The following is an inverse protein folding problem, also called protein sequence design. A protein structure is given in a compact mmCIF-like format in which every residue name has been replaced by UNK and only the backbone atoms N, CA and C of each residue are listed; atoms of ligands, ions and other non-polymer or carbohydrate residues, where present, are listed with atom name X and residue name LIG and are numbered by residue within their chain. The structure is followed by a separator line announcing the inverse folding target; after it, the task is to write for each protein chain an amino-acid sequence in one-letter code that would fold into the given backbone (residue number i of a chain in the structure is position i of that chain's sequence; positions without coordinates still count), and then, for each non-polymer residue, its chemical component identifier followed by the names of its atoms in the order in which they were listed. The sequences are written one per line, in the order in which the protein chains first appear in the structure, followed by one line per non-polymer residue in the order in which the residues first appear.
data_IF_644607728184
#
_entry.id   IF_644607728184
#
_cell.length_a   1.000
_cell.length_b   1.000
_cell.length_c   1.000
_cell.angle_alpha   90.00
_cell.angle_beta   90.00
_cell.angle_gamma   90.00
#
_symmetry.space_group_name_H-M   'P 1'
#
loop_
_entity.id
_entity.type
_entity.pdbx_description
1 polymer ?
#
# COMPACT_ATOMS: atom_id res chain seq x y z
N UNK A 1 -20.19 -0.60 20.19
CA UNK A 1 -20.69 0.76 19.47
C UNK A 1 -20.65 0.73 18.32
N UNK A 2 -19.19 1.15 17.37
CA UNK A 2 -19.25 1.09 16.26
C UNK A 2 -19.54 -0.45 15.67
N UNK A 3 -18.83 -1.32 16.04
CA UNK A 3 -19.00 -2.37 15.59
C UNK A 3 -20.07 -3.45 15.46
N UNK A 4 -20.83 -3.07 16.88
CA UNK A 4 -22.49 -3.83 17.30
C UNK A 4 -23.54 -2.97 16.80
N UNK A 5 -23.02 -1.55 15.01
CA UNK A 5 -24.04 -0.78 14.23
C UNK A 5 -24.54 -1.70 13.63
N UNK A 6 -25.75 -1.17 13.09
CA UNK A 6 -26.53 -1.74 11.98
C UNK A 6 -25.83 -1.37 10.39
N UNK A 7 -24.51 -1.09 10.59
CA UNK A 7 -23.59 -0.31 9.69
C UNK A 7 -23.24 -1.76 8.89
N UNK A 8 -23.46 -2.25 7.23
CA UNK A 8 -23.00 -3.24 6.95
C UNK A 8 -21.34 -2.91 6.39
N UNK A 9 -21.01 -2.18 6.09
CA UNK A 9 -19.84 -2.30 5.88
C UNK A 9 -18.76 -2.69 4.69
N UNK A 10 -18.18 -3.51 4.86
CA UNK A 10 -17.41 -4.48 3.83
C UNK A 10 -17.79 -6.06 4.10
N UNK A 11 -18.40 -6.93 3.69
CA UNK A 11 -18.31 -8.10 3.69
C UNK A 11 -17.07 -8.82 2.82
N UNK A 12 -16.03 -9.75 3.46
CA UNK A 12 -15.32 -10.43 3.05
C UNK A 12 -15.53 -11.97 2.77
N UNK A 13 -15.63 -12.07 1.15
CA UNK A 13 -16.02 -13.73 1.46
C UNK A 13 -14.94 -14.54 2.31
N UNK A 14 -15.52 -15.54 3.08
CA UNK A 14 -14.38 -16.38 4.28
C UNK A 14 -14.51 -15.71 5.37
N UNK A 15 -14.76 -14.57 5.50
CA UNK A 15 -14.56 -13.91 6.66
C UNK A 15 -15.58 -13.72 7.36
N UNK A 16 -15.77 -14.15 8.60
CA UNK A 16 -17.20 -14.19 9.85
C UNK A 16 -17.44 -12.98 10.06
N UNK A 17 -16.85 -11.64 10.06
CA UNK A 17 -16.38 -10.46 10.99
C UNK A 17 -16.64 -9.57 9.43
N UNK A 18 -17.78 -8.60 9.55
CA UNK A 18 -17.65 -7.66 8.16
C UNK A 18 -16.56 -6.59 9.29
N UNK A 19 -15.48 -6.02 7.56
CA UNK A 19 -14.76 -5.00 8.55
C UNK A 19 -15.77 -3.74 7.97
N UNK A 20 -15.49 -2.62 9.26
CA UNK A 20 -16.45 -1.76 9.28
C UNK A 20 -15.51 -0.21 9.95
N UNK A 21 -14.25 -0.95 10.92
CA UNK A 21 -13.23 0.09 11.38
C UNK A 21 -12.53 -0.63 11.19
N UNK A 22 -10.75 0.21 11.08
CA UNK A 22 -9.19 -0.40 11.30
C UNK A 22 -9.31 0.99 12.10
N UNK A 23 -8.11 0.48 13.10
CA UNK A 23 -7.69 1.71 13.91
C UNK A 23 -6.04 1.47 14.44
N UNK A 24 -5.42 2.56 14.08
CA UNK A 24 -4.02 2.25 14.29
C UNK A 24 -3.30 4.02 14.80
N UNK A 25 -3.22 3.41 16.48
CA UNK A 25 -3.10 4.77 17.56
C UNK A 25 -4.32 5.58 16.89
N UNK A 26 -3.84 7.29 16.77
CA UNK A 26 -5.04 7.75 16.16
C UNK A 26 -5.63 8.29 14.88
N UNK A 27 -5.33 7.54 13.50
CA UNK A 27 -5.10 7.29 12.87
C UNK A 27 -6.49 6.01 12.76
N UNK A 28 -7.58 6.50 12.34
CA UNK A 28 -9.15 5.80 11.71
C UNK A 28 -9.31 5.64 10.69
N UNK A 29 -9.97 4.77 10.02
CA UNK A 29 -10.83 4.09 8.57
C UNK A 29 -11.86 3.36 9.06
N UNK A 30 -12.78 3.99 8.41
CA UNK A 30 -14.20 3.44 8.49
C UNK A 30 -14.49 3.16 7.18
N UNK A 31 -15.22 1.69 6.77
CA UNK A 31 -15.76 1.30 5.61
C UNK A 31 -16.69 1.28 6.18
N UNK A 32 -17.70 2.03 4.67
CA UNK A 32 -19.14 1.97 4.05
C UNK A 32 -19.61 1.53 3.26
N UNK A 33 -20.32 0.55 3.39
CA UNK A 33 -21.22 0.12 2.35
C UNK A 33 -21.88 1.02 1.27
N UNK A 34 -22.46 1.11 0.28
CA UNK A 34 -22.92 2.12 -0.76
C UNK A 34 -23.91 2.44 -0.03
N UNK A 35 -24.89 1.71 0.41
CA UNK A 35 -26.29 1.65 1.24
C UNK A 35 -26.39 1.83 2.72
N UNK A 36 -24.99 1.98 3.31
CA UNK A 36 -24.94 2.66 4.60
C UNK A 36 -25.04 4.32 4.48
N UNK A 37 -25.78 4.56 5.68
CA UNK A 37 -26.25 5.71 5.95
C UNK A 37 -25.18 6.58 6.83
N UNK A 38 -24.23 8.05 6.30
CA UNK A 38 -23.29 8.48 6.72
C UNK A 38 -23.36 9.09 7.78
N UNK A 39 -25.00 9.34 8.09
CA UNK A 39 -25.12 10.14 9.39
C UNK A 39 -25.29 9.02 10.65
N UNK A 40 -25.44 7.93 10.01
CA UNK A 40 -25.45 6.96 10.90
C UNK A 40 -24.17 6.77 11.54
N UNK A 41 -23.23 6.95 10.99
CA UNK A 41 -21.77 6.65 11.32
C UNK A 41 -21.34 7.75 12.14
N UNK A 42 -21.56 8.91 11.44
CA UNK A 42 -21.85 10.55 12.37
C UNK A 42 -22.01 10.50 13.87
N UNK A 43 -22.98 9.63 13.76
CA UNK A 43 -24.25 9.89 15.27
C UNK A 43 -23.13 8.63 16.38
N UNK A 44 -22.77 7.62 15.61
CA UNK A 44 -21.59 6.57 16.54
C UNK A 44 -20.95 7.47 17.07
N UNK A 45 -19.66 8.21 15.72
CA UNK A 45 -18.57 8.83 15.94
C UNK A 45 -18.25 10.00 17.12
N UNK A 46 -20.02 10.93 16.93
CA UNK A 46 -20.28 11.92 18.08
C UNK A 46 -20.61 11.28 19.47
N UNK A 47 -21.36 10.61 19.18
CA UNK A 47 -21.64 10.15 20.79
C UNK A 47 -20.11 9.56 21.35
N UNK A 48 -19.11 8.32 20.65
CA UNK A 48 -18.27 8.13 21.27
C UNK A 48 -17.11 9.72 21.45
N UNK A 49 -16.94 10.54 20.72
CA UNK A 49 -16.29 11.43 20.93
C UNK A 49 -16.89 12.46 22.43
N UNK A 50 -17.96 12.22 22.70
CA UNK A 50 -18.56 13.08 23.73
C UNK A 50 -18.49 12.56 24.74
N UNK A 51 -18.25 11.04 25.15
CA UNK A 51 -17.61 10.44 26.12
C UNK A 51 -16.19 10.20 26.31
N UNK A 52 -15.47 9.97 25.16
CA UNK A 52 -14.14 10.03 25.32
C UNK A 52 -13.05 11.54 25.70
N UNK A 53 -14.23 12.78 24.95
CA UNK A 53 -12.97 14.04 25.11
C UNK A 53 -12.61 14.25 24.08
N UNK A 54 -12.45 13.00 22.68
CA UNK A 54 -11.72 13.49 21.55
C UNK A 54 -12.75 14.08 20.37
N UNK A 55 -11.96 14.93 19.53
CA UNK A 55 -12.56 14.99 18.36
C UNK A 55 -11.58 14.75 16.40
N UNK A 56 -12.74 14.49 16.58
CA UNK A 56 -12.26 14.02 14.74
C UNK A 56 -12.19 15.21 14.06
N UNK A 57 -10.46 15.33 13.51
CA UNK A 57 -9.87 16.35 12.19
C UNK A 57 -10.95 16.50 11.17
N UNK A 58 -11.85 17.15 10.68
CA UNK A 58 -12.50 16.87 9.45
C UNK A 58 -11.57 17.26 8.56
N UNK A 59 -10.62 18.30 8.83
CA UNK A 59 -10.04 19.01 7.54
C UNK A 59 -8.50 18.07 7.39
N UNK A 60 -8.31 16.66 7.73
CA UNK A 60 -7.70 15.68 7.70
C UNK A 60 -8.78 14.41 6.90
N UNK A 61 -9.62 14.44 7.23
CA UNK A 61 -10.86 12.98 7.07
C UNK A 61 -11.13 13.23 5.28
N UNK A 62 -10.70 12.62 5.04
CA UNK A 62 -10.82 12.23 3.65
C UNK A 62 -11.80 11.03 2.75
N UNK A 63 -12.82 10.98 1.82
CA UNK A 63 -13.53 9.55 1.69
C UNK A 63 -13.01 9.25 0.32
N UNK A 64 -12.63 8.05 0.36
CA UNK A 64 -12.02 7.51 -0.77
C UNK A 64 -13.45 6.71 -1.88
N UNK A 65 -14.23 7.13 -2.60
CA UNK A 65 -14.73 6.25 -3.15
C UNK A 65 -14.54 4.94 -4.05
N UNK A 66 -14.76 3.72 -3.70
CA UNK A 66 -14.37 2.24 -4.11
C UNK A 66 -15.30 1.51 -4.61
N UNK A 67 -15.29 1.09 -6.02
CA UNK A 67 -16.31 0.34 -6.64
C UNK A 67 -15.94 0.74 -8.13
N UNK A 68 -17.26 0.69 -9.33
CA UNK A 68 -17.15 0.85 -10.32
C UNK A 68 -17.01 2.08 -11.03
N UNK A 69 -16.39 2.42 -11.82
CA UNK A 69 -15.76 3.51 -12.31
C UNK A 69 -17.22 4.83 -12.54
N UNK A 70 -18.12 4.22 -13.19
CA UNK A 70 -19.32 4.67 -12.57
C UNK A 70 -19.91 5.24 -11.68
N UNK A 71 -19.45 4.61 -10.79
CA UNK A 71 -19.97 4.59 -9.45
C UNK A 71 -19.06 5.79 -8.63
N UNK A 72 -18.10 5.47 -8.73
CA UNK A 72 -16.63 6.11 -8.08
C UNK A 72 -16.92 8.06 -8.92
N UNK A 73 -17.58 8.17 -10.27
CA UNK A 73 -17.78 9.56 -11.03
C UNK A 73 -18.57 10.14 -10.61
N UNK A 74 -19.89 9.24 -10.00
CA UNK A 74 -21.16 9.75 -9.33
C UNK A 74 -21.50 10.35 -8.32
N UNK A 75 -20.18 9.62 -7.31
CA UNK A 75 -20.19 9.79 -5.90
C UNK A 75 -19.38 10.99 -6.25
N UNK A 76 -18.20 11.30 -6.96
CA UNK A 76 -17.65 12.36 -6.80
C UNK A 76 -18.04 13.54 -7.27
N UNK A 77 -19.00 13.63 -8.40
CA UNK A 77 -20.12 14.48 -8.47
C UNK A 77 -21.24 15.06 -7.74
N UNK A 78 -22.07 14.08 -7.41
CA UNK A 78 -23.28 14.19 -6.70
C UNK A 78 -22.77 13.90 -5.07
N UNK A 79 -22.00 13.35 -5.01
CA UNK A 79 -21.75 13.44 -3.55
C UNK A 79 -22.95 12.33 -2.43
N UNK A 80 -23.64 11.64 -3.43
CA UNK A 80 -24.99 10.53 -3.22
C UNK A 80 -23.51 9.42 -3.37
N UNK A 81 -24.10 8.29 -1.97
CA UNK A 81 -23.98 6.86 -2.94
C UNK A 81 -24.59 5.87 -2.76
N UNK A 82 -25.97 6.54 -2.73
CA UNK A 82 -27.06 5.00 -3.15
C UNK A 82 -28.45 6.40 -3.67
N UNK A 83 -29.27 6.05 -4.67
CA UNK A 83 -30.72 7.02 -4.92
C UNK A 83 -31.31 7.76 -3.73
N UNK A 84 -31.29 6.61 -2.93
CA UNK A 84 -32.22 7.03 -1.37
C UNK A 84 -31.36 7.37 -0.51
N UNK A 85 -30.30 7.89 -0.58
CA UNK A 85 -29.43 8.70 0.50
C UNK A 85 -29.26 10.29 0.21
N UNK A 86 -28.90 10.84 1.26
CA UNK A 86 -28.92 12.40 1.65
C UNK A 86 -27.44 12.58 0.69
N UNK A 87 -27.08 13.30 0.28
CA UNK A 87 -25.36 13.95 0.03
C UNK A 87 -24.34 13.89 0.83
N UNK A 88 -23.56 13.59 0.94
CA UNK A 88 -22.26 13.29 2.21
C UNK A 88 -21.79 14.87 2.33
N UNK A 89 -21.56 14.87 3.18
CA UNK A 89 -21.18 16.59 4.45
C UNK A 89 -20.38 17.44 3.42
N UNK A 90 -20.68 18.63 2.83
CA UNK A 90 -19.74 19.36 1.95
C UNK A 90 -18.54 19.91 2.59
N UNK A 91 -17.93 19.57 3.87
CA UNK A 91 -17.08 20.15 4.52
C UNK A 91 -16.12 19.05 4.54
N UNK A 92 -16.40 17.77 3.77
CA UNK A 92 -15.16 16.35 3.88
C UNK A 92 -14.86 16.80 2.59
N UNK A 93 -13.73 16.24 2.45
CA UNK A 93 -13.45 16.36 0.96
C UNK A 93 -13.09 14.76 0.95
N UNK A 94 -13.59 14.61 -0.87
CA UNK A 94 -13.63 13.20 -1.64
C UNK A 94 -12.97 13.41 -2.06
N UNK A 95 -12.03 12.16 -2.47
CA UNK A 95 -10.68 11.85 -3.27
C UNK A 95 -11.03 11.98 -4.76
N UNK A 96 -10.48 12.24 -5.59
CA UNK A 96 -11.05 12.92 -6.93
C UNK A 96 -9.91 11.42 -7.62
N UNK A 97 -10.49 11.34 -9.07
CA UNK A 97 -9.40 10.41 -9.95
C UNK A 97 -7.95 11.02 -9.87
N UNK A 98 -7.12 10.45 -9.67
CA UNK A 98 -5.92 10.53 -9.73
C UNK A 98 -5.45 11.25 -8.54
N UNK A 99 -6.29 11.34 -7.40
CA UNK A 99 -5.68 12.39 -6.22
C UNK A 99 -5.85 11.03 -4.97
N UNK A 100 -4.20 10.96 -4.59
CA UNK A 100 -3.55 10.22 -3.73
C UNK A 100 -3.79 10.39 -2.16
N UNK A 101 -4.53 9.98 -1.58
CA UNK A 101 -4.71 10.33 -0.28
C UNK A 101 -3.62 9.36 0.74
N UNK A 102 -2.99 9.95 1.83
CA UNK A 102 -2.08 9.11 2.88
C UNK A 102 -2.77 8.42 3.58
N UNK A 103 -2.47 7.01 3.55
CA UNK A 103 -3.21 6.44 4.95
C UNK A 103 -1.88 5.47 5.09
N UNK A 104 -1.56 5.69 6.80
CA UNK A 104 -0.89 5.15 7.38
C UNK A 104 0.66 5.16 6.74
N UNK A 105 1.20 6.04 5.74
CA UNK A 105 2.19 6.11 4.94
C UNK A 105 2.39 5.47 4.28
N UNK A 106 1.43 4.74 3.49
CA UNK A 106 1.01 4.87 2.32
C UNK A 106 -0.17 5.25 1.53
N UNK A 107 -0.16 5.27 0.14
CA UNK A 107 -0.91 6.56 -0.86
C UNK A 107 -2.08 5.64 -1.72
N UNK A 108 -3.43 5.58 -1.37
CA UNK A 108 -5.05 5.49 -1.71
C UNK A 108 -5.53 6.13 -2.25
N UNK A 109 -5.45 5.77 -3.64
CA UNK A 109 -7.07 6.88 -4.53
C UNK A 109 -7.25 5.84 -6.12
N UNK A 110 -8.36 6.18 -6.35
CA UNK A 110 -8.51 5.47 -7.48
C UNK A 110 -7.64 6.79 -8.70
N UNK A 111 -7.24 5.44 -9.71
CA UNK A 111 -6.60 5.86 -10.69
C UNK A 111 -5.01 6.61 -10.42
N UNK A 112 -4.88 6.38 -9.26
CA UNK A 112 -3.01 7.41 -8.83
C UNK A 112 -2.08 6.70 -9.54
N UNK A 113 -1.23 7.47 -9.95
CA UNK A 113 -0.08 7.55 -10.47
C UNK A 113 1.02 6.78 -10.02
N UNK A 114 1.53 5.29 -9.48
CA UNK A 114 2.13 4.47 -8.67
C UNK A 114 3.51 5.47 -8.42
N UNK A 115 4.32 5.88 -9.94
CA UNK A 115 5.45 6.67 -9.78
C UNK A 115 5.83 8.06 -8.83
N UNK A 116 4.51 8.49 -9.17
CA UNK A 116 4.41 9.96 -8.55
C UNK A 116 4.32 9.66 -6.98
N UNK A 117 3.47 8.79 -6.85
CA UNK A 117 3.69 8.57 -5.30
C UNK A 117 4.96 7.96 -4.82
N UNK A 118 5.94 8.06 -5.22
CA UNK A 118 7.73 7.44 -4.94
C UNK A 118 8.53 9.10 -4.88
N UNK A 119 8.09 10.08 -5.42
CA UNK A 119 8.67 11.18 -5.80
C UNK A 119 9.24 11.93 -4.42
N UNK A 120 8.61 11.85 -3.33
CA UNK A 120 8.71 12.47 -1.90
C UNK A 120 9.94 11.49 -1.42
N UNK A 121 9.79 10.63 -1.53
CA UNK A 121 10.78 9.25 -1.22
C UNK A 121 11.99 9.33 -2.18
N UNK A 122 12.04 9.43 -3.20
CA UNK A 122 13.30 10.16 -3.97
C UNK A 122 13.68 10.77 -3.90
N UNK A 123 13.31 11.69 -3.89
CA UNK A 123 13.82 13.73 -2.86
C UNK A 123 14.28 13.27 -1.80
N UNK A 124 13.99 12.77 -0.60
CA UNK A 124 14.43 12.33 0.10
C UNK A 124 15.31 11.55 0.55
N UNK A 125 16.09 10.81 -0.25
CA UNK A 125 16.99 9.77 -0.49
C UNK A 125 17.71 10.19 -1.43
N UNK A 126 18.02 11.36 -2.13
CA UNK A 126 19.11 12.21 -2.74
C UNK A 126 19.00 13.37 -1.75
N UNK A 127 18.20 13.76 -1.04
CA UNK A 127 18.71 14.86 0.00
C UNK A 127 19.59 14.23 0.70
N UNK A 128 19.09 13.07 1.41
CA UNK A 128 20.35 12.36 2.22
C UNK A 128 21.58 12.01 1.79
N UNK A 129 21.62 11.47 0.49
CA UNK A 129 22.97 10.82 -0.15
C UNK A 129 23.93 11.36 -0.37
N UNK A 130 23.70 12.81 -0.47
CA UNK A 130 24.29 14.30 -0.94
C UNK A 130 24.79 14.77 0.61
N UNK A 131 23.91 15.02 1.39
CA UNK A 131 24.72 14.98 2.82
C UNK A 131 25.70 14.43 3.29
N UNK A 132 25.46 13.21 3.33
CA UNK A 132 26.36 11.96 3.30
C UNK A 132 27.59 12.25 2.35
N UNK A 133 27.56 12.37 1.42
CA UNK A 133 28.80 12.82 0.46
C UNK A 133 29.82 13.65 0.41
N UNK A 134 29.03 15.06 1.64
CA UNK A 134 29.96 16.15 1.52
C UNK A 134 31.39 15.47 2.98
N UNK A 135 30.66 14.48 3.69
CA UNK A 135 32.05 14.01 4.59
C UNK A 135 33.07 12.64 3.87
N UNK A 136 32.65 12.75 2.67
CA UNK A 136 33.90 11.96 1.85
C UNK A 136 33.67 10.13 2.11
N UNK A 137 32.77 10.02 2.32
CA UNK A 137 33.05 8.29 2.89
C UNK A 137 33.67 7.72 1.96
N UNK A 138 34.67 6.66 3.09
CA UNK A 138 35.05 5.68 2.06
C UNK A 138 33.99 4.17 1.20
N UNK A 139 34.61 3.10 0.54
CA UNK A 139 33.77 2.55 -0.16
C UNK A 139 32.75 1.99 0.74
N UNK A 140 33.10 1.17 2.00
CA UNK A 140 32.53 0.63 2.86
C UNK A 140 31.25 1.62 3.76
N UNK A 141 31.53 2.89 3.83
CA UNK A 141 30.99 3.63 4.27
C UNK A 141 30.08 4.20 3.72
N UNK A 142 29.70 3.97 2.27
CA UNK A 142 29.03 4.09 1.35
C UNK A 142 28.46 3.31 1.11
N UNK A 143 28.50 1.74 1.43
CA UNK A 143 27.80 0.75 1.30
C UNK A 143 26.95 0.92 2.44
N UNK A 144 27.32 1.09 3.54
CA UNK A 144 26.82 1.00 4.92
C UNK A 144 25.38 2.27 4.60
N UNK A 145 25.79 3.44 4.21
CA UNK A 145 24.67 4.48 3.79
C UNK A 145 23.86 4.60 2.66
N UNK A 146 24.03 3.47 1.54
CA UNK A 146 23.32 2.82 0.49
C UNK A 146 22.46 2.33 1.27
N UNK A 147 22.81 0.97 2.43
CA UNK A 147 21.88 0.35 3.22
C UNK A 147 20.93 0.74 4.32
N UNK A 148 21.27 1.83 4.53
CA UNK A 148 20.55 2.88 5.88
C UNK A 148 19.74 4.00 5.18
N UNK A 149 20.12 4.50 3.73
CA UNK A 149 19.36 5.65 3.54
C UNK A 149 18.07 4.75 2.60
N UNK A 150 18.58 4.40 1.47
CA UNK A 150 18.52 3.62 0.12
C UNK A 150 17.19 2.30 0.89
N UNK A 151 17.75 1.37 1.44
CA UNK A 151 17.09 -0.05 1.83
C UNK A 151 16.19 0.02 2.96
N UNK A 152 16.58 1.56 4.01
CA UNK A 152 15.47 2.01 4.98
C UNK A 152 14.07 2.91 4.60
N UNK A 153 14.75 3.43 3.72
CA UNK A 153 13.44 4.59 3.28
C UNK A 153 12.38 3.94 1.70
N UNK A 154 13.13 2.59 1.46
CA UNK A 154 11.99 2.27 0.28
C UNK A 154 11.47 1.04 1.08
N UNK A 155 11.68 -0.08 1.81
CA UNK A 155 11.45 -0.84 2.24
C UNK A 155 10.08 -1.00 2.47
N UNK A 156 9.18 0.02 3.31
CA UNK A 156 7.88 0.06 3.91
C UNK A 156 6.79 0.10 2.34
N UNK A 157 7.21 1.32 1.83
CA UNK A 157 6.70 1.27 0.57
C UNK A 157 6.70 0.22 -0.34
N UNK A 158 7.92 -0.34 -0.70
CA UNK A 158 7.80 -1.62 -1.86
C UNK A 158 6.89 -2.53 -0.81
N UNK A 159 6.64 -2.89 0.18
CA UNK A 159 6.37 -4.44 1.53
C UNK A 159 4.43 -3.26 1.03
N UNK A 160 3.68 -2.53 0.81
CA UNK A 160 2.55 -2.23 1.01
C UNK A 160 2.03 -1.35 -0.16
N UNK A 161 2.63 -1.12 -1.26
CA UNK A 161 2.32 -0.67 -2.46
C UNK A 161 3.29 -1.18 -4.06
N UNK A 162 4.06 -1.93 -3.75
CA UNK A 162 4.96 -2.32 -4.64
C UNK A 162 5.88 -1.15 -4.95
N UNK A 163 7.17 -1.68 -5.55
CA UNK A 163 7.87 -0.40 -6.36
C UNK A 163 7.99 -0.74 -7.93
N UNK A 164 7.43 0.55 -9.07
CA UNK A 164 7.21 0.48 -10.12
C UNK A 164 8.87 0.51 -10.72
N UNK A 165 8.95 -0.67 -11.94
CA UNK A 165 9.59 -0.33 -12.48
C UNK A 165 10.88 0.92 -12.58
N UNK A 166 10.40 1.59 -13.34
CA UNK A 166 11.10 2.97 -13.37
C UNK A 166 11.62 3.13 -11.86
N UNK A 167 11.07 3.38 -11.02
CA UNK A 167 11.71 3.80 -9.97
C UNK A 167 12.84 2.19 -9.61
N UNK A 168 12.89 1.20 -9.35
CA UNK A 168 13.62 0.24 -9.52
C UNK A 168 14.76 0.54 -10.33
N UNK A 169 14.76 0.84 -11.33
CA UNK A 169 15.31 1.33 -12.37
C UNK A 169 16.38 2.40 -11.87
N UNK A 170 15.64 3.16 -11.43
CA UNK A 170 16.12 4.88 -10.60
C UNK A 170 17.06 4.79 -9.28
N UNK A 171 16.90 3.92 -8.59
CA UNK A 171 17.12 3.07 -7.58
C UNK A 171 18.58 2.56 -7.76
N UNK A 172 18.34 1.86 -8.65
CA UNK A 172 19.25 0.86 -9.03
C UNK A 172 20.88 1.49 -9.58
N UNK A 173 20.14 2.42 -10.03
CA UNK A 173 21.37 3.68 -11.43
C UNK A 173 22.28 4.13 -9.85
N UNK A 174 21.27 4.70 -9.38
CA UNK A 174 20.99 5.93 -7.95
C UNK A 174 22.45 4.98 -6.74
N UNK A 175 22.01 3.87 -6.27
CA UNK A 175 23.23 3.28 -5.38
C UNK A 175 24.44 2.99 -5.80
N UNK A 176 24.32 1.80 -7.84
CA UNK A 176 25.92 2.17 -8.44
C UNK A 176 26.70 3.13 -8.36
N UNK A 177 25.79 4.58 -9.07
CA UNK A 177 26.65 6.17 -8.86
C UNK A 177 27.10 6.52 -7.91
N UNK A 178 26.36 6.69 -6.73
CA UNK A 178 26.30 6.65 -5.21
C UNK A 178 27.59 5.72 -4.88
N UNK A 179 27.63 4.43 -4.81
CA UNK A 179 28.98 3.52 -4.43
C UNK A 179 30.07 4.50 -5.41
N UNK A 180 30.08 4.66 -6.41
CA UNK A 180 31.67 4.80 -7.47
C UNK A 180 31.78 6.34 -7.07
N UNK A 181 31.22 7.08 -6.66
CA UNK A 181 31.38 8.77 -6.41
C UNK A 181 31.55 9.39 -7.88
N UNK A 182 30.52 8.76 -8.41
CA UNK A 182 29.96 9.82 -9.63
C UNK A 182 30.74 9.14 -10.69
N UNK A 183 31.90 8.35 -10.55
CA UNK A 183 33.08 7.64 -11.54
C UNK A 183 32.31 7.40 -12.86
N UNK A 184 32.85 7.78 -14.47
CA UNK A 184 31.87 7.30 -15.43
C UNK A 184 32.20 5.77 -15.68
N UNK A 185 33.38 4.92 -15.18
CA UNK A 185 33.59 3.63 -15.52
C UNK A 185 33.21 3.07 -14.02
N UNK A 186 32.67 1.79 -13.98
CA UNK A 186 32.37 0.45 -12.77
C UNK A 186 33.83 0.23 -13.16
N UNK A 187 34.57 -0.09 -12.20
CA UNK A 187 35.74 -0.94 -11.99
C UNK A 187 35.26 -2.88 -11.92
N UNK A 188 33.94 -2.86 -11.26
CA UNK A 188 33.85 -4.33 -11.24
C UNK A 188 32.29 -5.10 -11.32
N UNK A 189 32.13 -5.72 -11.99
CA UNK A 189 30.38 -6.15 -12.18
C UNK A 189 30.09 -5.92 -11.15
N UNK A 190 28.54 -6.18 -11.62
CA UNK A 190 27.43 -6.00 -10.20
C UNK A 190 26.97 -6.84 -9.61
N UNK A 191 26.89 -8.32 -10.08
CA UNK A 191 27.34 -9.56 -9.55
C UNK A 191 28.03 -9.69 -8.84
N UNK A 192 29.61 -9.39 -8.51
CA UNK A 192 30.34 -9.32 -7.30
C UNK A 192 30.21 -8.16 -6.54
N UNK A 193 30.08 -7.01 -6.92
CA UNK A 193 29.57 -5.83 -6.10
C UNK A 193 28.83 -6.42 -4.68
N UNK A 194 27.33 -7.07 -5.43
CA UNK A 194 26.21 -7.31 -4.49
C UNK A 194 26.69 -8.68 -3.93
N UNK A 195 27.33 -9.71 -4.43
CA UNK A 195 28.28 -10.79 -3.49
C UNK A 195 28.80 -10.43 -2.09
N UNK A 196 28.56 -12.06 -1.46
CA UNK A 196 29.29 -11.83 -0.05
C UNK A 196 30.90 -11.82 0.23
N UNK A 197 31.23 -10.84 1.42
CA UNK A 197 32.45 -10.56 1.30
C UNK A 197 33.69 -11.65 1.38
N UNK A 198 33.19 -12.72 1.86
CA UNK A 198 34.16 -14.10 1.65
C UNK A 198 33.95 -14.75 0.14
N UNK A 199 33.31 -14.16 -0.54
CA UNK A 199 33.60 -14.37 -1.78
C UNK A 199 34.75 -13.16 -2.87
N UNK A 200 34.97 -12.61 -2.24
CA UNK A 200 35.12 -10.89 -2.69
C UNK A 200 34.20 -9.91 -3.17
N UNK A 201 33.44 -9.83 -3.06
CA UNK A 201 32.42 -9.20 -2.95
C UNK A 201 31.90 -8.08 -2.22
N UNK A 202 31.24 -7.08 -1.98
CA UNK A 202 31.22 -6.25 -1.29
C UNK A 202 29.58 -6.29 -0.14
N UNK A 203 28.97 -6.98 -0.63
CA UNK A 203 27.74 -7.23 -0.01
C UNK A 203 26.73 -5.62 0.10
N UNK A 204 26.93 -5.18 -1.61
CA UNK A 204 25.85 -3.99 -1.67
C UNK A 204 24.69 -4.20 -1.75
N UNK A 205 23.56 -2.99 -1.45
CA UNK A 205 21.94 -3.68 -1.52
C UNK A 205 21.79 -3.44 -3.34
N UNK A 206 21.14 -4.90 -3.26
CA UNK A 206 20.52 -5.24 -4.71
C UNK A 206 19.14 -5.01 -4.82
N UNK A 207 18.73 -3.56 -4.82
CA UNK A 207 17.31 -3.18 -4.87
C UNK A 207 16.16 -4.34 -5.43
N UNK A 208 16.47 -5.11 -6.44
CA UNK A 208 15.62 -6.10 -7.29
C UNK A 208 16.09 -7.14 -6.44
N UNK A 209 16.80 -7.78 -6.02
CA UNK A 209 16.38 -9.51 -5.18
C UNK A 209 15.92 -8.40 -4.51
N UNK A 210 16.21 -7.71 -3.75
CA UNK A 210 15.58 -7.19 -2.00
C UNK A 210 13.78 -6.77 -2.48
N UNK A 211 13.50 -6.51 -3.35
CA UNK A 211 11.66 -6.36 -4.11
C UNK A 211 11.28 -8.02 -4.61
N UNK A 212 12.25 -8.87 -4.88
CA UNK A 212 11.91 -10.28 -4.51
C UNK A 212 11.34 -10.59 -3.72
N UNK A 213 12.70 -11.11 -2.72
CA UNK A 213 12.40 -11.37 -1.46
C UNK A 213 11.13 -10.76 -0.83
N UNK A 214 11.09 -9.28 -1.26
CA UNK A 214 9.65 -9.06 -0.74
C UNK A 214 8.50 -9.59 -1.02
N UNK A 215 8.41 -10.13 -2.33
CA UNK A 215 7.25 -10.69 -2.88
C UNK A 215 7.08 -12.26 -2.56
N UNK A 216 8.52 -12.83 -1.87
CA UNK A 216 8.49 -14.27 -1.73
C UNK A 216 7.98 -13.95 -0.08
N UNK A 217 8.55 -13.24 1.00
CA UNK A 217 7.89 -13.01 2.05
C UNK A 217 5.87 -12.95 2.05
N UNK A 218 5.73 -11.95 1.26
CA UNK A 218 4.64 -11.77 0.93
C UNK A 218 3.62 -13.17 0.46
N UNK A 219 4.51 -13.66 -0.49
CA UNK A 219 3.48 -15.31 -0.58
C UNK A 219 3.85 -16.23 0.53
N UNK A 220 4.76 -16.09 1.03
CA UNK A 220 5.11 -17.23 2.34
C UNK A 220 4.02 -16.31 3.36
N UNK A 221 3.35 -15.55 3.72
CA UNK A 221 1.99 -15.03 4.77
C UNK A 221 0.96 -15.40 3.93
N UNK A 222 0.54 -14.95 2.38
CA UNK A 222 -0.45 -15.58 1.89
C UNK A 222 -0.70 -17.36 1.68
N UNK A 223 0.23 -17.95 1.99
CA UNK A 223 0.32 -19.16 1.89
C UNK A 223 0.38 -20.01 3.41
N UNK A 224 -0.01 -18.94 4.40
CA UNK A 224 -0.10 -19.39 5.64
C UNK A 224 -1.72 -19.49 6.00
N UNK A 225 -2.30 -20.66 6.20
CA UNK A 225 -3.36 -21.38 6.21
C UNK A 225 -4.03 -21.67 7.51
N UNK A 226 -3.05 -21.13 8.42
CA UNK A 226 -3.37 -21.16 10.03
C UNK A 226 -4.45 -21.08 10.67
N UNK A 227 -5.28 -20.74 11.89
CA UNK A 227 -6.06 -20.32 12.23
C UNK A 227 -6.43 -18.66 12.49
N UNK A 228 -4.76 -18.27 12.66
CA UNK A 228 -5.24 -16.93 12.22
C UNK A 228 -4.51 -16.20 10.80
N UNK A 229 -5.21 -16.83 10.13
CA UNK A 229 -5.35 -16.91 8.33
C UNK A 229 -5.65 -15.35 8.55
N UNK A 230 -4.44 -14.25 7.77
CA UNK A 230 -4.54 -12.86 8.02
C UNK A 230 -6.36 -12.28 6.89
N UNK A 231 -7.03 -11.62 7.43
CA UNK A 231 -7.77 -10.95 6.35
C UNK A 231 -7.68 -10.95 5.03
N UNK A 232 -6.34 -9.72 4.87
CA UNK A 232 -6.50 -9.50 3.26
C UNK A 232 -5.82 -10.83 2.63
N UNK A 233 -5.29 -11.94 2.97
CA UNK A 233 -5.60 -13.62 1.81
C UNK A 233 -6.70 -13.68 1.79
N UNK A 234 -7.86 -13.54 2.20
CA UNK A 234 -9.15 -14.02 2.15
C UNK A 234 -9.55 -13.05 0.91
N UNK A 235 -9.06 -11.57 1.15
CA UNK A 235 -9.55 -10.46 -0.17
C UNK A 235 -8.72 -11.13 -0.90
N UNK A 236 -7.71 -11.18 -1.23
CA UNK A 236 -6.75 -11.68 -2.15
C UNK A 236 -7.33 -13.08 -2.96
N UNK A 237 -7.75 -13.92 -2.19
CA UNK A 237 -8.65 -15.22 -2.73
C UNK A 237 -9.37 -14.75 -3.52
N UNK A 238 -10.78 -13.64 -2.94
CA UNK A 238 -11.77 -13.21 -3.60
C UNK A 238 -11.66 -12.45 -4.74
N UNK A 239 -10.15 -11.89 -5.04
CA UNK A 239 -9.56 -10.84 -6.01
C UNK A 239 -9.12 -12.10 -6.62
N UNK A 240 -8.54 -13.28 -6.63
CA UNK A 240 -7.86 -14.30 -7.58
C UNK A 240 -9.00 -14.96 -8.37
N UNK A 241 -10.45 -15.49 -7.40
CA UNK A 241 -11.20 -15.73 -8.07
C UNK A 241 -12.28 -15.42 -9.08
N UNK A 242 -11.67 -13.77 -8.94
CA UNK A 242 -12.56 -12.88 -10.12
C UNK A 242 -11.58 -12.97 -11.65
N UNK A 243 -10.58 -13.45 -11.40
CA UNK A 243 -9.20 -13.07 -12.51
C UNK A 243 -8.73 -14.64 -13.16
N UNK A 244 -9.62 -15.77 -12.96
CA UNK A 244 -9.53 -16.64 -13.43
C UNK A 244 -9.56 -17.11 -14.63
N UNK A 245 -8.21 -17.71 -15.42
CA UNK A 245 -8.02 -17.62 -17.10
C UNK A 245 -9.10 -18.07 -17.86
N UNK A 246 -9.38 -17.74 -19.08
CA UNK A 246 -10.24 -17.90 -19.87
C UNK A 246 -10.82 -19.43 -20.30
N UNK A 247 -9.70 -20.38 -20.25
CA UNK A 247 -10.14 -21.83 -20.23
C UNK A 247 -11.01 -22.45 -18.99
N UNK A 248 -11.30 -21.53 -17.59
CA UNK A 248 -11.49 -22.23 -16.66
C UNK A 248 -12.60 -20.76 -16.06
N UNK A 249 -13.35 -20.26 -17.35
CA UNK A 249 -14.28 -19.45 -16.81
C UNK A 249 -15.83 -19.83 -16.61
N UNK A 250 -16.06 -21.02 -16.65
CA UNK A 250 -17.25 -21.74 -16.59
C UNK A 250 -17.39 -22.40 -14.82
N UNK A 251 -16.12 -22.25 -14.09
CA UNK A 251 -16.19 -22.85 -12.95
C UNK A 251 -16.91 -21.61 -11.96
N UNK A 252 -17.76 -22.16 -11.42
CA UNK A 252 -18.46 -21.31 -10.30
C UNK A 252 -17.46 -20.41 -9.48
N UNK A 253 -17.35 -19.14 -9.55
CA UNK A 253 -16.34 -18.60 -8.93
C UNK A 253 -16.60 -18.79 -7.03
N UNK A 254 -17.90 -18.91 -6.77
CA UNK A 254 -18.08 -19.58 -4.83
C UNK A 254 -17.14 -20.69 -4.47
N UNK A 255 -16.19 -21.90 -5.78
CA UNK A 255 -15.68 -22.67 -5.36
C UNK A 255 -14.18 -22.37 -5.57
N UNK A 256 -13.71 -21.21 -6.45
CA UNK A 256 -12.94 -21.14 -6.48
C UNK A 256 -12.05 -20.45 -4.94
N UNK A 257 -11.76 -21.24 -4.63
CA UNK A 257 -11.26 -20.88 -3.01
C UNK A 257 -9.58 -20.63 -3.00
N UNK A 258 -8.60 -21.15 -3.92
CA UNK A 258 -7.31 -20.69 -3.84
C UNK A 258 -6.76 -21.15 -4.99
N UNK A 259 -6.28 -20.01 -6.10
CA UNK A 259 -5.18 -20.79 -7.15
C UNK A 259 -3.91 -21.75 -7.04
N UNK A 260 -3.39 -22.07 -5.70
CA UNK A 260 -2.13 -22.62 -5.34
C UNK A 260 -2.97 -23.93 -4.98
N UNK A 261 -3.81 -24.15 -4.47
CA UNK A 261 -4.16 -25.64 -3.97
C UNK A 261 -5.77 -26.25 -5.10
N UNK A 262 -5.87 -25.31 -5.83
CA UNK A 262 -6.79 -25.86 -6.74
C UNK A 262 -6.53 -25.57 -8.48
N UNK A 263 -6.92 -26.65 -9.22
CA UNK A 263 -6.87 -26.43 -10.76
C UNK A 263 -8.49 -26.15 -11.07
N UNK A 264 -8.76 -25.06 -11.56
CA UNK A 264 -10.41 -24.78 -11.69
C UNK A 264 -10.77 -25.24 -13.16
#
# INVERSE_FOLDING_TARGET
MIRESDLKGYNIPGEKERLITNLFADDTSAFLNATDNFEDLQNILSKWCLASGAKFNIGKTNIIPIGTEAFCKQVIQSRITDCNKSPLPENLHIAKEGEAVRILGAWFGNKINAEQVWAPVLEKIDTNLAKWAKNGPTMDGRRAIIQMVIGGMTQYLTVVQGMPKAVEKHLAKHINTYLWKEKERNPVNQNVVHGPLEKGGRKVLDIKVRNEAIKIMWLKKYLDFGPERRMWALIADALFALKVPTSERNVNPEVCMNIFLQLW
#
